data_IF_589986188012
#
_entry.id   IF_589986188012
#
_cell.length_a   1.000
_cell.length_b   1.000
_cell.length_c   1.000
_cell.angle_alpha   90.00
_cell.angle_beta   90.00
_cell.angle_gamma   90.00
#
_symmetry.space_group_name_H-M   'P 1'
#
loop_
_entity.id
_entity.type
_entity.pdbx_description
1 polymer ?
#
# COMPACT_ATOMS: atom_id res chain seq x y z
N UNK A 1 -0.20 64.20 41.05
CA UNK A 1 -0.69 63.62 41.61
C UNK A 1 -2.48 62.61 41.49
N UNK A 2 -1.91 61.83 41.70
CA UNK A 2 -2.31 60.70 42.83
C UNK A 2 -2.17 59.38 42.16
N UNK A 3 -1.52 58.63 43.31
CA UNK A 3 -1.69 57.06 42.94
C UNK A 3 -3.15 56.43 43.60
N UNK A 4 -3.32 55.00 42.82
CA UNK A 4 -3.90 54.59 43.55
C UNK A 4 -3.56 52.76 43.14
N UNK A 5 -2.95 51.89 43.50
CA UNK A 5 -2.89 50.41 43.40
C UNK A 5 -3.99 49.91 44.15
N UNK A 6 -4.78 48.73 43.24
CA UNK A 6 -5.09 47.61 43.55
C UNK A 6 -4.94 45.95 43.06
N UNK A 7 -4.19 45.58 43.72
CA UNK A 7 -3.78 44.14 43.19
C UNK A 7 -5.08 43.41 43.27
N UNK A 8 -5.30 42.20 42.74
CA UNK A 8 -6.54 41.19 42.46
C UNK A 8 -6.09 39.87 41.39
N UNK A 9 -5.46 39.32 41.70
CA UNK A 9 -4.94 38.09 41.45
C UNK A 9 -5.98 36.82 41.54
N UNK A 10 -6.59 36.57 39.78
CA UNK A 10 -7.27 35.39 39.52
C UNK A 10 -6.51 34.33 38.92
N UNK A 11 -6.40 33.39 39.69
CA UNK A 11 -5.84 31.96 39.73
C UNK A 11 -6.61 31.43 37.86
N UNK A 12 -5.62 31.29 36.59
CA UNK A 12 -6.08 30.32 35.91
C UNK A 12 -6.70 28.84 35.46
N UNK A 13 -7.61 28.99 35.76
CA UNK A 13 -8.49 27.07 35.39
C UNK A 13 -7.49 26.72 34.69
N UNK A 14 -7.31 25.33 34.39
CA UNK A 14 -6.86 24.13 33.56
C UNK A 14 -7.70 24.06 32.27
N UNK A 15 -7.42 24.58 31.71
CA UNK A 15 -7.77 24.56 30.34
C UNK A 15 -7.92 22.94 29.89
N UNK A 16 -9.14 22.19 29.16
CA UNK A 16 -9.42 21.01 28.34
C UNK A 16 -8.62 20.69 26.91
N UNK A 17 -7.98 19.55 26.95
CA UNK A 17 -6.87 19.44 26.20
C UNK A 17 -7.60 19.51 24.87
N UNK A 18 -7.20 20.62 23.89
CA UNK A 18 -7.36 21.41 22.78
C UNK A 18 -7.43 20.32 21.23
N UNK A 19 -8.50 20.50 20.68
CA UNK A 19 -8.79 19.70 19.65
C UNK A 19 -6.67 20.22 18.36
N UNK A 20 -6.82 18.76 17.40
CA UNK A 20 -5.77 19.02 16.84
C UNK A 20 -5.27 19.93 15.80
N UNK A 21 -4.61 21.12 15.94
CA UNK A 21 -3.93 21.97 15.52
C UNK A 21 -4.05 21.66 14.00
N UNK A 22 -4.84 22.36 12.86
CA UNK A 22 -4.93 21.97 11.55
C UNK A 22 -3.70 22.72 11.24
N UNK A 23 -2.15 22.69 10.71
CA UNK A 23 -1.21 23.39 10.40
C UNK A 23 -1.91 24.02 9.46
N UNK A 24 -2.30 25.21 9.03
CA UNK A 24 -2.37 25.93 8.26
C UNK A 24 -0.48 26.52 7.84
N UNK A 25 -0.07 26.10 6.56
CA UNK A 25 0.98 26.47 5.91
C UNK A 25 1.07 27.95 5.51
N UNK A 26 1.43 29.31 5.88
CA UNK A 26 1.22 30.45 5.35
C UNK A 26 1.04 30.71 4.28
N UNK A 27 0.99 30.06 2.96
CA UNK A 27 0.85 30.60 1.54
C UNK A 27 -0.64 29.95 1.31
N UNK A 28 -2.09 30.10 1.37
CA UNK A 28 -3.23 29.69 1.31
C UNK A 28 -3.28 29.01 0.06
N UNK A 29 -2.74 27.82 -0.37
CA UNK A 29 -2.41 26.57 -0.73
C UNK A 29 -3.31 25.37 0.36
N UNK A 30 -4.46 25.20 -0.10
CA UNK A 30 -5.09 23.46 0.11
C UNK A 30 -3.85 22.20 0.30
N UNK A 31 -3.34 22.17 1.56
CA UNK A 31 -2.48 21.33 1.09
C UNK A 31 -3.11 19.90 0.93
N UNK A 32 -3.42 19.21 -0.22
CA UNK A 32 -3.96 18.21 -0.51
C UNK A 32 -3.19 17.04 -0.04
N UNK A 33 -4.55 16.07 0.69
CA UNK A 33 -4.26 15.39 1.78
C UNK A 33 -5.52 14.24 2.08
N UNK A 34 -5.39 13.27 2.68
CA UNK A 34 -6.35 12.18 2.71
C UNK A 34 -6.38 12.33 4.25
N UNK A 35 -7.40 12.66 5.59
CA UNK A 35 -7.50 12.28 6.50
C UNK A 35 -8.76 11.72 6.92
N UNK A 36 -8.15 10.52 7.72
CA UNK A 36 -9.32 9.40 8.12
C UNK A 36 -9.16 9.57 9.46
N UNK A 37 -10.22 10.24 10.62
CA UNK A 37 -10.67 9.86 11.88
C UNK A 37 -11.59 8.73 12.45
N UNK A 38 -10.92 7.78 12.90
CA UNK A 38 -12.40 6.97 13.97
C UNK A 38 -13.26 6.40 13.03
N UNK A 39 -12.98 5.86 11.63
CA UNK A 39 -13.46 5.89 10.86
C UNK A 39 -13.98 4.37 10.71
N UNK A 40 -15.35 3.91 10.55
CA UNK A 40 -15.92 2.78 10.62
C UNK A 40 -17.06 2.59 9.51
N UNK A 41 -17.17 1.29 9.43
CA UNK A 41 -18.01 1.07 8.49
C UNK A 41 -18.70 -0.59 8.62
N UNK A 42 -19.96 -0.48 8.90
CA UNK A 42 -20.66 -1.84 9.06
C UNK A 42 -21.88 -1.95 7.81
N UNK A 43 -21.81 -3.06 7.80
CA UNK A 43 -22.66 -3.87 6.76
C UNK A 43 -23.67 -4.93 7.83
N UNK A 44 -24.66 -4.28 7.79
CA UNK A 44 -25.48 -5.30 8.85
C UNK A 44 -25.12 -5.64 9.94
N UNK A 45 -24.72 -6.89 9.96
CA UNK A 45 -23.81 -7.75 11.27
C UNK A 45 -22.73 -7.43 11.51
N UNK A 46 -21.94 -7.20 9.99
CA UNK A 46 -20.21 -7.29 9.86
C UNK A 46 -19.79 -6.03 9.64
N UNK A 47 -18.55 -6.09 10.64
CA UNK A 47 -18.00 -4.53 10.82
C UNK A 47 -16.81 -5.03 9.45
N UNK A 48 -16.67 -4.32 8.50
CA UNK A 48 -15.77 -4.23 7.40
C UNK A 48 -14.31 -3.41 7.72
N UNK A 49 -14.90 -2.02 8.22
CA UNK A 49 -13.65 -1.50 8.38
C UNK A 49 -14.11 -0.58 9.96
N UNK A 50 -13.25 -0.87 11.02
CA UNK A 50 -12.99 -0.27 12.26
C UNK A 50 -12.01 0.79 13.06
N UNK A 51 -12.77 1.44 13.03
CA UNK A 51 -11.86 2.85 13.88
C UNK A 51 -10.30 2.72 13.57
N UNK A 52 -11.02 2.86 11.96
CA UNK A 52 -9.62 3.44 11.49
C UNK A 52 -8.96 5.23 11.55
N UNK A 53 -7.48 5.58 11.66
CA UNK A 53 -7.08 6.86 12.13
C UNK A 53 -5.65 6.94 11.09
N UNK A 54 -6.06 7.35 10.32
CA UNK A 54 -4.48 7.16 9.86
C UNK A 54 -4.61 8.89 8.66
N UNK A 55 -2.87 9.60 7.99
CA UNK A 55 -3.49 10.39 6.88
C UNK A 55 -2.66 9.89 5.83
N UNK A 56 -2.86 10.41 4.86
CA UNK A 56 -1.93 10.36 3.40
C UNK A 56 -1.26 11.66 3.27
N UNK A 57 -0.43 11.81 3.16
CA UNK A 57 0.54 13.04 2.65
C UNK A 57 0.38 13.59 1.13
N UNK A 58 0.41 14.96 1.42
CA UNK A 58 0.89 14.92 -0.38
C UNK A 58 2.33 14.64 -0.57
N UNK A 59 2.90 14.44 -2.04
CA UNK A 59 3.68 14.27 -2.54
C UNK A 59 4.98 12.95 -2.08
N UNK A 60 3.89 12.55 -1.94
CA UNK A 60 4.62 10.73 -1.77
C UNK A 60 3.52 9.76 -2.17
N UNK A 61 3.68 8.63 -2.47
CA UNK A 61 3.20 7.57 -3.17
C UNK A 61 2.94 6.49 -1.62
N UNK A 62 1.89 6.40 -1.18
CA UNK A 62 1.00 5.43 -0.17
C UNK A 62 0.79 4.51 -0.37
N UNK A 63 1.14 3.09 -0.09
CA UNK A 63 0.82 1.99 -0.14
C UNK A 63 -0.19 1.90 0.70
N UNK A 64 -1.04 1.17 0.52
CA UNK A 64 -2.66 0.70 1.49
C UNK A 64 -2.71 -1.53 1.38
N UNK A 65 -1.78 -1.81 2.33
CA UNK A 65 -1.42 -2.86 2.35
C UNK A 65 -2.58 -3.54 3.32
N UNK A 66 -2.94 -4.89 3.06
CA UNK A 66 -3.59 -5.89 3.83
C UNK A 66 -4.09 -6.56 3.05
N UNK A 67 -4.52 -8.04 3.77
CA UNK A 67 -5.43 -9.24 2.82
C UNK A 67 -6.65 -8.95 2.47
N UNK A 68 -6.95 -10.62 1.62
CA UNK A 68 -8.19 -10.26 0.88
C UNK A 68 -9.28 -10.05 2.40
N UNK A 69 -10.25 -9.17 1.93
CA UNK A 69 -11.75 -8.77 3.25
C UNK A 69 -11.02 -7.80 4.37
N UNK A 70 -9.51 -7.64 4.25
CA UNK A 70 -9.07 -6.69 5.26
C UNK A 70 -9.99 -5.19 5.17
N UNK A 71 -10.76 -4.95 3.98
CA UNK A 71 -11.61 -3.27 4.44
C UNK A 71 -10.68 -2.36 3.47
N UNK A 72 -9.87 -2.69 2.48
CA UNK A 72 -9.23 -2.00 1.86
C UNK A 72 -10.17 -1.09 0.86
N UNK A 73 -10.88 -2.15 -0.13
CA UNK A 73 -11.72 -1.28 -1.00
C UNK A 73 -13.21 -0.48 -0.67
N UNK A 74 -13.26 -0.73 0.97
CA UNK A 74 -14.66 -0.11 1.65
C UNK A 74 -14.12 0.79 1.85
N UNK A 75 -12.62 1.14 2.30
CA UNK A 75 -12.00 2.40 2.81
C UNK A 75 -12.36 3.72 1.80
N UNK A 76 -11.29 2.55 1.03
CA UNK A 76 -11.30 3.37 -0.49
C UNK A 76 -12.70 3.77 -0.88
N UNK A 77 -13.16 3.21 -1.09
CA UNK A 77 -14.73 3.81 -1.43
C UNK A 77 -15.60 4.74 -0.45
N UNK A 78 -15.15 4.76 0.42
CA UNK A 78 -15.78 5.84 1.85
C UNK A 78 -14.80 7.39 1.53
N UNK A 79 -13.09 7.06 1.04
CA UNK A 79 -12.66 8.56 0.25
C UNK A 79 -12.74 8.61 -0.94
N UNK A 80 -13.57 7.79 -1.46
CA UNK A 80 -14.26 8.42 -2.86
C UNK A 80 -15.71 9.33 -2.47
N UNK A 81 -16.06 9.18 -1.44
CA UNK A 81 -17.77 9.65 -1.35
C UNK A 81 -18.19 9.02 -1.78
N UNK A 82 -18.23 6.83 -2.16
CA UNK A 82 -19.15 6.34 -2.54
C UNK A 82 -20.04 5.70 -1.54
N UNK A 83 -19.50 5.21 -0.61
CA UNK A 83 -20.27 5.08 1.01
C UNK A 83 -19.75 5.47 1.88
N UNK A 84 -21.11 5.84 2.95
CA UNK A 84 -21.15 6.91 4.03
C UNK A 84 -20.47 5.55 5.16
N UNK A 85 -19.35 6.19 5.85
CA UNK A 85 -19.32 5.91 7.02
C UNK A 85 -20.48 5.43 7.95
N UNK A 86 -20.24 4.42 8.93
CA UNK A 86 -21.05 4.19 10.00
C UNK A 86 -21.34 5.01 11.23
N UNK A 87 -19.86 5.35 11.27
CA UNK A 87 -19.14 6.88 12.52
C UNK A 87 -17.81 6.95 12.04
N UNK A 88 -17.38 7.87 12.35
CA UNK A 88 -15.59 8.84 12.24
C UNK A 88 -16.15 9.38 10.88
N UNK A 89 -14.75 9.69 10.38
CA UNK A 89 -14.94 10.78 9.35
C UNK A 89 -14.12 10.76 8.61
N UNK A 90 -13.94 11.15 7.06
CA UNK A 90 -13.04 11.20 6.30
C UNK A 90 -13.43 12.47 5.42
N UNK A 91 -12.08 13.32 5.35
CA UNK A 91 -11.85 14.55 4.48
C UNK A 91 -10.61 14.23 3.56
N UNK A 92 -10.95 14.70 2.52
CA UNK A 92 -10.21 14.59 1.11
C UNK A 92 -9.82 16.66 1.07
N UNK A 93 -8.79 16.36 0.78
CA UNK A 93 -8.26 18.13 0.65
C UNK A 93 -9.30 19.02 1.69
N UNK A 94 -9.35 18.80 2.33
CA UNK A 94 -9.36 19.50 4.05
C UNK A 94 -11.16 19.41 3.37
N UNK A 95 -12.22 18.93 2.81
CA UNK A 95 -13.47 18.58 2.99
C UNK A 95 -13.87 16.80 2.91
N UNK A 96 -15.11 17.08 3.41
CA UNK A 96 -15.63 15.53 3.17
C UNK A 96 -16.20 15.54 1.66
N UNK A 97 -15.75 13.89 1.55
CA UNK A 97 -15.66 13.59 0.03
C UNK A 97 -17.13 13.85 -0.75
N UNK A 98 -17.99 14.24 -0.38
CA UNK A 98 -19.12 14.53 -1.35
C UNK A 98 -19.81 16.29 -0.92
N UNK A 99 -18.53 16.53 0.10
CA UNK A 99 -18.75 18.48 -0.87
C UNK A 99 -18.35 19.02 -1.69
N UNK A 100 -17.60 17.96 -2.08
CA UNK A 100 -16.73 18.81 -3.61
C UNK A 100 -17.58 19.02 -4.74
N UNK A 101 -18.00 20.28 -4.91
CA UNK A 101 -18.23 20.76 -5.97
C UNK A 101 -18.22 20.35 -7.85
N UNK A 102 -16.85 19.82 -7.82
CA UNK A 102 -15.80 19.59 -8.71
C UNK A 102 -15.38 18.38 -8.43
N UNK A 103 -15.69 16.95 -8.13
CA UNK A 103 -14.79 16.04 -7.58
C UNK A 103 -14.04 15.25 -8.32
N UNK A 104 -14.36 15.54 -9.83
CA UNK A 104 -13.30 15.03 -10.79
C UNK A 104 -11.97 15.98 -10.64
N UNK A 105 -11.91 17.40 -10.13
CA UNK A 105 -11.03 17.97 -10.22
C UNK A 105 -10.37 17.99 -8.42
N UNK A 106 -10.61 17.23 -8.06
CA UNK A 106 -9.95 17.35 -6.38
C UNK A 106 -9.45 15.97 -6.20
N UNK A 107 -10.57 14.94 -6.79
CA UNK A 107 -9.93 13.40 -6.39
C UNK A 107 -10.33 12.32 -7.50
N UNK A 108 -9.48 11.76 -8.22
CA UNK A 108 -9.32 11.05 -8.69
C UNK A 108 -9.10 9.23 -8.33
N UNK A 109 -10.35 8.68 -8.73
CA UNK A 109 -10.54 7.63 -7.99
C UNK A 109 -10.45 6.32 -9.27
N UNK A 110 -10.01 5.32 -8.80
CA UNK A 110 -10.33 3.48 -9.86
C UNK A 110 -10.33 2.70 -8.74
N UNK A 111 -11.00 2.12 -8.36
CA UNK A 111 -11.75 0.94 -7.92
C UNK A 111 -11.90 0.01 -8.85
N UNK A 112 -12.72 -0.36 -9.76
CA UNK A 112 -12.77 -1.17 -10.52
C UNK A 112 -12.37 -0.53 -12.19
N UNK A 113 -11.74 -1.84 -13.03
CA UNK A 113 -11.29 -1.32 -14.11
C UNK A 113 -11.92 -1.25 -15.57
N UNK A 114 -12.88 -1.96 -14.88
CA UNK A 114 -14.13 -2.43 -15.61
C UNK A 114 -15.39 -1.91 -15.64
N UNK A 115 -15.65 -0.61 -14.65
CA UNK A 115 -16.80 0.23 -14.59
C UNK A 115 -17.31 1.42 -15.86
N UNK A 116 -16.63 0.37 -16.55
CA UNK A 116 -17.35 0.72 -18.52
C UNK A 116 -18.01 0.54 -19.09
N UNK A 117 -19.26 1.45 -19.31
CA UNK A 117 -20.25 1.00 -20.15
C UNK A 117 -19.13 0.16 -21.30
N UNK A 118 -19.74 -0.99 -21.95
CA UNK A 118 -18.61 -2.12 -22.77
C UNK A 118 -19.23 -1.59 -24.04
N UNK A 119 -20.15 -0.83 -24.57
CA UNK A 119 -20.45 -0.25 -25.96
C UNK A 119 -19.97 1.06 -26.36
N UNK A 120 -19.21 1.69 -24.89
CA UNK A 120 -18.71 2.85 -25.16
C UNK A 120 -17.43 3.00 -26.02
N UNK A 121 -16.66 3.60 -26.85
CA UNK A 121 -15.23 3.59 -27.11
C UNK A 121 -14.88 4.58 -26.06
N UNK A 122 -13.54 3.98 -25.26
CA UNK A 122 -12.55 4.52 -24.78
C UNK A 122 -12.63 6.61 -24.49
N UNK A 123 -12.67 6.65 -25.66
CA UNK A 123 -12.61 8.24 -26.04
C UNK A 123 -13.93 8.84 -25.91
N UNK A 124 -15.15 8.46 -26.06
CA UNK A 124 -15.99 8.81 -25.60
C UNK A 124 -16.95 8.33 -24.31
N UNK A 125 -16.57 7.18 -23.80
CA UNK A 125 -16.11 7.21 -21.79
C UNK A 125 -15.81 8.25 -21.63
N UNK A 126 -14.86 9.04 -21.31
CA UNK A 126 -13.82 10.33 -20.81
C UNK A 126 -14.40 11.45 -21.26
N UNK A 127 -14.69 11.57 -22.97
CA UNK A 127 -15.54 12.87 -23.16
C UNK A 127 -17.03 13.18 -22.57
N UNK A 128 -17.75 12.01 -22.00
CA UNK A 128 -18.93 11.93 -20.86
C UNK A 128 -18.74 12.49 -20.25
N UNK A 129 -17.24 11.90 -19.80
CA UNK A 129 -17.46 12.20 -17.46
C UNK A 129 -16.35 13.57 -17.76
N UNK A 130 -15.47 14.05 -19.00
CA UNK A 130 -15.17 15.26 -19.60
C UNK A 130 -16.47 16.27 -19.68
N UNK A 131 -17.74 16.15 -20.04
CA UNK A 131 -18.82 16.99 -20.48
C UNK A 131 -19.15 17.31 -19.08
N UNK A 132 -19.75 16.17 -18.22
CA UNK A 132 -20.42 16.17 -16.85
C UNK A 132 -19.61 17.18 -15.85
N UNK A 133 -18.23 17.01 -16.05
CA UNK A 133 -17.26 17.69 -15.39
C UNK A 133 -17.03 19.33 -15.28
N UNK A 134 -17.51 19.83 -17.13
CA UNK A 134 -16.94 21.12 -17.59
C UNK A 134 -15.39 20.76 -17.70
N UNK A 135 -14.85 19.49 -17.88
CA UNK A 135 -13.43 19.89 -18.73
C UNK A 135 -13.33 19.32 -20.16
N UNK A 136 -12.38 20.51 -20.55
CA UNK A 136 -12.18 20.70 -21.73
C UNK A 136 -11.89 19.37 -22.57
N UNK A 137 -11.98 19.42 -24.11
CA UNK A 137 -12.27 17.89 -24.68
C UNK A 137 -10.57 17.86 -24.92
N UNK A 138 -9.72 18.48 -25.24
CA UNK A 138 -8.53 18.46 -25.19
C UNK A 138 -7.89 17.62 -24.32
N UNK A 139 -8.25 17.72 -22.99
CA UNK A 139 -7.65 16.48 -21.23
C UNK A 139 -8.38 15.46 -21.91
N UNK A 140 -8.94 15.24 -22.88
CA UNK A 140 -9.51 13.86 -22.98
C UNK A 140 -8.13 13.71 -23.90
N UNK A 141 -7.81 14.04 -25.01
CA UNK A 141 -6.51 13.62 -25.87
C UNK A 141 -5.40 13.39 -24.71
N UNK A 142 -5.35 14.31 -23.96
CA UNK A 142 -4.02 14.40 -22.99
C UNK A 142 -3.84 12.79 -22.51
N UNK A 143 -4.81 12.56 -21.74
CA UNK A 143 -5.12 11.57 -21.10
C UNK A 143 -4.73 10.60 -21.44
N UNK A 144 -5.67 10.55 -22.76
CA UNK A 144 -5.69 8.95 -23.75
C UNK A 144 -4.14 8.85 -24.35
N UNK A 145 -3.33 9.71 -24.52
CA UNK A 145 -1.65 9.77 -24.91
C UNK A 145 -0.91 9.23 -23.89
N UNK A 146 -1.06 9.90 -22.87
CA UNK A 146 -0.53 9.80 -21.02
C UNK A 146 -0.86 8.03 -20.85
N UNK A 147 -2.05 7.64 -21.04
CA UNK A 147 -1.88 6.24 -20.93
C UNK A 147 -1.85 4.87 -21.75
N UNK A 148 -1.06 5.77 -22.99
CA UNK A 148 -1.21 4.86 -24.27
C UNK A 148 -2.08 4.29 -24.71
N UNK A 149 -3.19 4.79 -24.86
CA UNK A 149 -4.48 4.55 -25.73
C UNK A 149 -4.78 4.76 -26.72
N UNK A 150 -4.26 6.10 -27.44
CA UNK A 150 -4.17 6.51 -28.76
C UNK A 150 -4.56 5.52 -30.18
N UNK A 151 -3.88 4.56 -30.14
CA UNK A 151 -4.66 3.61 -31.44
C UNK A 151 -5.30 2.85 -31.20
N UNK A 152 -6.48 3.07 -29.95
CA UNK A 152 -7.50 2.16 -29.16
C UNK A 152 -8.50 2.57 -29.19
N UNK A 153 -8.50 4.18 -29.12
CA UNK A 153 -9.47 4.86 -28.36
C UNK A 153 -10.83 5.07 -29.14
N UNK A 154 -10.71 4.60 -30.39
CA UNK A 154 -11.83 4.83 -30.67
C UNK A 154 -12.82 3.06 -30.93
N UNK A 155 -11.79 1.93 -30.24
CA UNK A 155 -12.40 1.04 -30.01
C UNK A 155 -13.60 0.66 -28.83
N UNK A 156 -14.93 0.08 -29.14
CA UNK A 156 -15.90 -0.39 -28.11
C UNK A 156 -14.78 -1.01 -26.67
N UNK A 157 -15.22 -0.29 -25.11
CA UNK A 157 -14.08 -0.90 -24.31
C UNK A 157 -14.93 -2.47 -23.78
N UNK A 158 -15.78 -2.88 -23.93
CA UNK A 158 -15.91 -4.22 -24.21
C UNK A 158 -15.06 -5.12 -24.72
N UNK A 159 -14.55 -5.25 -26.02
CA UNK A 159 -13.51 -5.70 -26.29
C UNK A 159 -12.35 -5.61 -25.87
N UNK A 160 -11.85 -4.70 -25.15
CA UNK A 160 -10.37 -4.37 -24.31
C UNK A 160 -9.93 -5.67 -23.41
N UNK A 161 -8.53 -5.82 -23.58
CA UNK A 161 -7.57 -6.46 -22.49
C UNK A 161 -7.81 -5.82 -21.11
N UNK A 162 -7.88 -7.18 -20.03
CA UNK A 162 -7.50 -6.31 -19.06
C UNK A 162 -7.23 -5.59 -18.74
N UNK A 163 -5.66 -5.39 -18.98
CA UNK A 163 -4.44 -4.28 -18.97
C UNK A 163 -4.78 -3.13 -19.81
N UNK A 164 -5.56 -2.90 -21.07
CA UNK A 164 -6.18 -1.73 -21.59
C UNK A 164 -7.50 -1.15 -20.72
N UNK A 165 -8.02 -2.10 -20.30
CA UNK A 165 -9.70 -1.43 -19.32
C UNK A 165 -8.50 -0.97 -18.03
N UNK A 166 -7.95 -1.20 -17.36
CA UNK A 166 -6.80 -0.75 -16.50
C UNK A 166 -6.42 0.62 -16.63
N UNK A 167 -5.37 1.24 -17.72
CA UNK A 167 -5.14 2.09 -18.65
C UNK A 167 -6.23 3.10 -18.78
N UNK A 168 -7.13 2.92 -18.98
CA UNK A 168 -8.64 3.61 -19.44
C UNK A 168 -9.02 4.18 -17.90
N UNK A 169 -9.28 2.59 -16.89
CA UNK A 169 -9.59 3.49 -15.50
C UNK A 169 -8.44 4.74 -15.15
N UNK A 170 -7.22 4.05 -15.25
CA UNK A 170 -6.21 5.20 -14.62
C UNK A 170 -6.68 6.65 -15.10
N UNK A 171 -7.00 6.26 -16.83
CA UNK A 171 -7.27 8.04 -17.15
C UNK A 171 -8.41 8.53 -17.20
N UNK A 172 -9.28 7.67 -16.68
CA UNK A 172 -10.93 8.43 -16.15
C UNK A 172 -9.97 9.01 -15.00
N UNK A 173 -9.56 8.72 -13.73
CA UNK A 173 -9.06 9.08 -12.66
C UNK A 173 -7.92 10.18 -12.92
N UNK A 174 -7.06 10.53 -14.02
CA UNK A 174 -6.62 11.33 -14.28
C UNK A 174 -7.24 12.40 -15.32
N UNK A 175 -8.35 12.34 -15.60
CA UNK A 175 -9.08 13.59 -16.15
C UNK A 175 -9.06 14.56 -15.89
N UNK A 176 -9.44 15.22 -14.79
CA UNK A 176 -9.56 16.36 -13.88
C UNK A 176 -8.96 16.85 -13.33
N UNK A 177 -7.30 16.36 -13.66
CA UNK A 177 -6.19 16.62 -13.30
C UNK A 177 -5.91 16.64 -11.54
N UNK A 178 -6.45 16.26 -10.95
CA UNK A 178 -7.16 16.19 -9.66
C UNK A 178 -5.63 16.33 -8.29
N UNK A 179 -5.62 16.98 -7.53
CA UNK A 179 -4.80 17.30 -6.39
C UNK A 179 -4.31 15.18 -5.39
N UNK A 180 -5.30 14.64 -5.78
CA UNK A 180 -5.23 13.72 -4.77
C UNK A 180 -5.95 12.36 -5.74
N UNK A 181 -5.45 11.15 -6.07
CA UNK A 181 -5.28 9.85 -6.90
C UNK A 181 -5.26 8.79 -6.03
N UNK A 182 -6.46 8.04 -6.05
CA UNK A 182 -6.92 6.92 -5.06
C UNK A 182 -6.84 5.99 -6.34
N UNK A 183 -6.11 4.65 -5.99
CA UNK A 183 -5.62 3.69 -7.10
C UNK A 183 -6.18 2.27 -6.47
N UNK A 184 -7.27 1.39 -6.46
CA UNK A 184 -7.25 0.17 -6.29
C UNK A 184 -6.79 -1.12 -6.40
N UNK A 185 -5.68 -1.51 -6.71
CA UNK A 185 -4.94 -2.22 -7.75
C UNK A 185 -4.87 -2.22 -8.91
N UNK A 186 -4.18 -1.10 -8.92
CA UNK A 186 -3.89 -0.50 -10.36
C UNK A 186 -2.81 -1.21 -11.19
N UNK A 187 -1.86 -2.43 -10.84
CA UNK A 187 -0.79 -3.25 -11.43
C UNK A 187 -1.71 -4.28 -11.68
N UNK A 188 -2.68 -4.45 -11.66
CA UNK A 188 -3.54 -5.84 -12.05
C UNK A 188 -3.49 -5.78 -13.63
N UNK A 189 -3.42 -7.19 -13.78
CA UNK A 189 -3.37 -6.99 -15.73
C UNK A 189 -2.53 -6.53 -16.56
N UNK A 190 -1.49 -5.80 -16.05
CA UNK A 190 -0.78 -5.11 -16.71
C UNK A 190 0.75 -6.09 -17.19
N UNK A 191 1.57 -5.95 -18.04
CA UNK A 191 2.41 -6.58 -18.47
C UNK A 191 3.41 -6.04 -17.70
N UNK A 192 4.63 -6.28 -17.57
CA UNK A 192 5.80 -5.92 -17.61
C UNK A 192 6.49 -4.55 -17.60
N UNK A 193 6.10 -4.11 -19.09
CA UNK A 193 6.06 -2.75 -19.58
C UNK A 193 4.98 -1.93 -18.92
N UNK A 194 3.82 -2.14 -18.87
CA UNK A 194 2.59 -1.62 -17.96
C UNK A 194 2.71 -1.77 -16.33
N UNK A 195 3.32 -2.51 -15.85
CA UNK A 195 4.04 -2.16 -14.42
C UNK A 195 5.13 -1.11 -14.40
N UNK A 196 6.10 -1.45 -14.86
CA UNK A 196 7.10 -0.11 -15.12
C UNK A 196 6.33 1.46 -15.66
N UNK A 197 5.96 1.15 -16.58
CA UNK A 197 4.54 2.42 -16.67
C UNK A 197 3.98 2.93 -15.61
N UNK A 198 3.22 2.12 -15.08
CA UNK A 198 1.98 2.85 -13.67
C UNK A 198 3.00 3.22 -12.78
N UNK A 199 4.55 2.55 -12.38
CA UNK A 199 5.20 3.09 -11.46
C UNK A 199 6.00 3.94 -11.94
N UNK A 200 6.69 5.13 -12.67
CA UNK A 200 6.75 5.90 -13.24
C UNK A 200 5.78 6.90 -13.03
N UNK A 201 4.80 7.07 -13.70
CA UNK A 201 3.32 7.51 -13.67
C UNK A 201 2.89 7.95 -12.01
N UNK A 202 3.15 6.88 -11.28
CA UNK A 202 2.41 7.25 -9.64
C UNK A 202 3.50 8.53 -9.07
N UNK A 203 4.98 7.83 -9.32
CA UNK A 203 6.53 8.72 -8.88
C UNK A 203 6.44 10.27 -9.17
N UNK A 204 5.86 10.09 -10.55
CA UNK A 204 5.94 11.40 -10.76
C UNK A 204 4.43 12.03 -10.78
N UNK A 205 3.25 12.03 -10.53
CA UNK A 205 2.36 12.54 -9.45
C UNK A 205 2.74 12.88 -8.26
N UNK A 206 3.47 12.33 -7.44
CA UNK A 206 3.70 12.34 -6.28
C UNK A 206 5.16 13.41 -6.10
N UNK A 207 5.86 13.31 -6.80
CA UNK A 207 7.02 14.72 -7.52
C UNK A 207 6.54 15.97 -7.68
N UNK A 208 5.13 15.43 -8.36
CA UNK A 208 4.62 17.19 -8.19
C UNK A 208 3.72 17.65 -7.23
N UNK A 209 4.16 17.02 -6.33
CA UNK A 209 2.97 17.37 -4.77
C UNK A 209 1.86 16.87 -4.85
N UNK A 210 1.29 16.28 -5.55
CA UNK A 210 0.11 15.55 -5.50
C UNK A 210 -0.38 14.21 -4.44
N UNK A 211 -1.02 13.87 -4.12
CA UNK A 211 -1.82 12.65 -3.13
C UNK A 211 -1.74 11.89 -3.62
N UNK A 212 -1.07 10.72 -3.53
CA UNK A 212 -1.39 9.51 -4.13
C UNK A 212 -1.17 7.86 -3.25
N UNK A 213 -2.14 7.61 -3.61
CA UNK A 213 -2.94 6.69 -2.65
C UNK A 213 -3.42 5.08 -2.95
N UNK A 214 -2.30 4.38 -3.11
CA UNK A 214 -3.01 2.95 -3.90
C UNK A 214 -2.77 1.68 -3.50
N UNK A 215 -3.84 0.58 -3.03
CA UNK A 215 -3.75 -0.58 -2.69
C UNK A 215 -3.28 -1.35 -3.52
N UNK A 216 -2.35 -2.54 -3.16
CA UNK A 216 -1.48 -3.91 -3.98
C UNK A 216 -1.80 -4.74 -2.88
N UNK A 217 -1.92 -5.76 -3.62
CA UNK A 217 -1.76 -7.24 -3.02
C UNK A 217 -0.42 -7.45 -3.25
N UNK A 218 0.70 -6.98 -4.01
CA UNK A 218 1.74 -7.72 -4.62
C UNK A 218 2.65 -6.62 -3.76
N UNK A 219 3.37 -7.03 -2.70
CA UNK A 219 4.78 -6.48 -2.24
C UNK A 219 5.54 -6.02 -2.27
N UNK A 220 6.15 -6.85 -3.42
CA UNK A 220 7.36 -6.55 -4.11
C UNK A 220 7.37 -4.86 -4.99
N UNK A 221 5.87 -4.91 -5.66
CA UNK A 221 5.65 -3.96 -6.51
C UNK A 221 5.43 -2.47 -5.66
N UNK A 222 5.00 -2.78 -4.12
CA UNK A 222 4.38 -1.60 -3.20
C UNK A 222 6.23 -1.06 -2.86
N UNK A 223 6.80 -2.46 -2.37
CA UNK A 223 8.12 -2.29 -2.23
C UNK A 223 9.61 -1.37 -2.70
N UNK A 224 8.44 -0.94 -4.05
CA UNK A 224 9.33 0.02 -5.56
C UNK A 224 8.59 0.64 -5.77
N UNK A 225 7.43 1.28 -4.79
CA UNK A 225 7.01 2.05 -5.49
C UNK A 225 6.48 3.28 -4.68
N UNK A 226 6.35 2.97 -3.65
CA UNK A 226 5.72 3.16 -2.09
C UNK A 226 6.75 3.79 -1.52
N UNK A 227 6.37 4.92 -0.87
CA UNK A 227 7.58 5.24 0.20
C UNK A 227 7.12 5.62 1.57
N UNK A 228 5.73 5.35 1.67
CA UNK A 228 5.28 5.67 2.71
C UNK A 228 3.88 3.95 2.99
N UNK A 229 3.62 3.46 4.08
CA UNK A 229 2.99 2.40 3.63
C UNK A 229 1.62 2.70 5.07
N UNK A 230 0.60 1.81 5.05
CA UNK A 230 -0.24 2.19 5.52
C UNK A 230 -1.32 0.34 5.66
N UNK A 231 -1.08 -0.19 6.92
CA UNK A 231 -0.91 -1.69 6.55
C UNK A 231 -2.39 -1.88 7.81
N UNK A 232 -3.51 -2.80 6.91
CA UNK A 232 -4.52 -2.92 7.57
C UNK A 232 -4.87 -4.40 7.33
N UNK A 233 -5.59 -4.54 9.08
CA UNK A 233 -6.38 -6.24 9.25
C UNK A 233 -7.50 -6.52 9.67
N UNK A 234 -8.47 -7.35 9.36
CA UNK A 234 -9.55 -7.31 10.25
C UNK A 234 -10.33 -5.71 9.84
N UNK A 235 -10.24 -5.14 9.13
CA UNK A 235 -10.64 -3.67 9.24
C UNK A 235 -10.30 -2.84 10.01
N UNK A 236 -8.70 -2.80 10.85
CA UNK A 236 -8.16 -2.02 12.08
C UNK A 236 -6.53 -1.91 11.52
N UNK A 237 -6.08 -0.63 11.75
CA UNK A 237 -4.69 -0.57 11.52
C UNK A 237 -3.52 -1.48 12.00
N UNK A 238 -2.77 -1.64 11.38
CA UNK A 238 -1.71 -2.23 12.02
C UNK A 238 -0.54 -1.98 11.38
N UNK A 239 -0.49 -0.59 10.84
CA UNK A 239 0.92 -0.07 10.47
C UNK A 239 0.99 1.03 9.77
N UNK A 240 1.07 2.14 10.46
CA UNK A 240 1.94 3.63 9.89
C UNK A 240 2.94 4.11 9.83
N UNK A 241 3.63 3.89 8.38
CA UNK A 241 4.83 3.83 8.83
C UNK A 241 6.03 4.06 7.56
N UNK A 242 6.78 4.48 7.56
CA UNK A 242 7.76 4.17 5.86
C UNK A 242 8.48 2.71 5.22
N UNK A 243 8.24 2.84 4.22
CA UNK A 243 8.82 1.21 3.11
C UNK A 243 9.83 0.96 3.95
N UNK A 244 10.84 1.73 4.41
CA UNK A 244 12.11 1.36 5.07
C UNK A 244 11.90 0.53 6.51
N UNK A 245 11.44 1.25 7.44
CA UNK A 245 11.13 1.29 8.80
C UNK A 245 10.21 -0.04 9.30
N UNK A 246 9.10 -0.42 8.30
CA UNK A 246 8.23 -1.29 8.16
C UNK A 246 9.32 -2.64 7.47
N UNK A 247 10.15 -2.71 6.55
CA UNK A 247 10.92 -3.87 6.55
C UNK A 247 11.64 -4.22 7.42
N UNK A 248 12.27 -3.00 8.07
CA UNK A 248 13.30 -3.10 9.49
C UNK A 248 12.71 -4.01 10.64
N UNK A 249 11.33 -3.97 10.71
CA UNK A 249 10.58 -4.73 11.98
C UNK A 249 10.77 -6.32 11.88
N UNK A 250 10.88 -6.85 10.41
CA UNK A 250 10.73 -7.96 10.03
C UNK A 250 12.32 -8.86 10.36
N UNK A 251 11.73 -10.10 10.99
CA UNK A 251 13.36 -10.59 11.85
C UNK A 251 14.00 -10.65 10.84
N UNK A 252 15.86 -10.77 11.57
CA UNK A 252 16.88 -10.42 10.23
C UNK A 252 16.99 -11.67 9.19
N UNK A 253 16.81 -11.05 8.08
CA UNK A 253 17.35 -12.22 6.99
C UNK A 253 17.90 -13.64 7.53
N UNK A 254 17.96 -14.56 6.99
CA UNK A 254 18.87 -15.54 7.20
C UNK A 254 20.02 -15.41 6.26
N UNK A 255 21.15 -15.83 6.96
CA UNK A 255 22.17 -16.13 5.45
C UNK A 255 21.94 -17.69 4.86
N UNK A 256 22.41 -17.01 3.66
CA UNK A 256 22.28 -17.98 2.19
C UNK A 256 24.14 -19.05 2.55
N UNK A 257 23.94 -19.76 3.20
CA UNK A 257 25.38 -20.69 2.79
C UNK A 257 25.66 -22.13 1.96
N UNK A 258 26.40 -21.90 1.02
CA UNK A 258 26.71 -23.03 0.30
C UNK A 258 28.13 -23.73 0.85
N UNK A 259 28.32 -24.88 0.75
CA UNK A 259 29.80 -25.18 1.51
C UNK A 259 29.74 -26.58 0.83
N UNK A 260 31.62 -27.06 0.87
CA UNK A 260 31.73 -28.42 0.52
C UNK A 260 31.60 -29.41 1.54
N UNK A 261 30.68 -29.08 2.63
CA UNK A 261 30.23 -30.24 3.50
C UNK A 261 29.26 -29.40 4.50
N UNK A 262 28.08 -29.60 4.03
CA UNK A 262 26.85 -29.12 4.51
C UNK A 262 26.59 -29.50 5.79
N UNK A 263 26.62 -30.76 6.09
CA UNK A 263 25.88 -31.85 6.93
C UNK A 263 26.87 -31.54 8.22
N UNK A 264 28.31 -31.49 8.15
CA UNK A 264 29.24 -30.74 9.16
C UNK A 264 29.15 -29.23 9.32
N UNK A 265 29.17 -28.69 8.56
CA UNK A 265 28.77 -27.30 8.80
C UNK A 265 27.35 -26.69 9.72
N UNK A 266 25.87 -27.65 8.63
CA UNK A 266 24.77 -27.43 9.98
C UNK A 266 24.79 -27.92 11.27
N UNK A 267 25.92 -28.93 11.68
CA UNK A 267 26.59 -29.38 12.98
C UNK A 267 26.93 -28.60 13.47
N UNK A 268 28.16 -27.77 13.25
CA UNK A 268 28.61 -26.78 13.89
C UNK A 268 28.00 -25.28 14.12
N UNK A 269 27.11 -24.64 13.39
CA UNK A 269 26.20 -24.11 13.64
C UNK A 269 24.95 -24.09 14.40
N UNK A 270 25.05 -24.93 14.83
CA UNK A 270 23.75 -25.28 15.89
C UNK A 270 24.02 -24.59 17.17
N UNK A 271 23.17 -23.80 17.95
CA UNK A 271 23.30 -23.32 18.94
C UNK A 271 22.34 -22.69 19.64
N UNK A 272 22.37 -22.38 20.64
CA UNK A 272 20.91 -21.58 21.54
C UNK A 272 20.86 -20.04 20.71
N UNK A 273 19.87 -20.17 20.10
CA UNK A 273 18.70 -18.88 18.85
C UNK A 273 19.36 -18.99 17.83
N UNK A 274 20.01 -20.06 17.04
CA UNK A 274 20.79 -20.10 16.13
C UNK A 274 19.43 -21.11 15.34
N UNK A 275 18.92 -20.72 14.02
CA UNK A 275 17.85 -21.76 13.16
C UNK A 275 18.98 -22.01 12.20
N UNK A 276 19.42 -23.52 12.17
CA UNK A 276 19.56 -23.59 10.29
C UNK A 276 18.43 -24.68 9.88
N UNK A 277 18.25 -24.41 8.68
CA UNK A 277 17.35 -24.80 7.46
C UNK A 277 17.67 -25.61 6.33
N UNK A 278 17.48 -26.29 5.42
CA UNK A 278 18.01 -26.65 4.38
C UNK A 278 17.28 -25.45 3.34
N UNK A 279 18.10 -24.96 2.67
CA UNK A 279 17.35 -23.79 1.47
C UNK A 279 17.61 -25.03 0.24
N UNK A 280 16.60 -24.43 -0.88
CA UNK A 280 17.08 -25.06 -2.14
C UNK A 280 18.59 -25.09 -2.72
N UNK A 281 18.72 -25.75 -3.27
CA UNK A 281 20.16 -26.11 -4.23
C UNK A 281 21.05 -26.73 -3.51
N UNK A 282 20.91 -27.55 -2.29
CA UNK A 282 21.86 -27.97 -1.56
C UNK A 282 22.36 -26.95 -0.84
N UNK A 283 21.13 -25.71 -0.75
CA UNK A 283 22.24 -24.42 0.18
C UNK A 283 21.40 -24.72 2.10
N UNK A 284 22.39 -24.02 3.03
CA UNK A 284 21.95 -23.91 4.26
C UNK A 284 21.36 -22.39 4.38
N UNK A 285 19.93 -22.11 4.91
CA UNK A 285 19.30 -21.13 5.47
C UNK A 285 19.89 -20.44 7.26
N UNK A 286 20.54 -19.91 7.94
CA UNK A 286 21.27 -19.58 8.74
C UNK A 286 20.56 -18.63 9.31
N UNK A 287 19.82 -18.77 10.41
CA UNK A 287 19.81 -17.69 10.98
C UNK A 287 20.04 -17.85 12.48
N UNK A 288 20.22 -15.82 13.06
CA UNK A 288 20.84 -15.86 14.36
C UNK A 288 22.16 -16.10 14.77
N UNK A 289 22.52 -15.77 13.50
CA UNK A 289 24.09 -15.53 13.47
C UNK A 289 24.84 -14.81 11.67
N UNK A 290 25.36 -13.55 12.05
CA UNK A 290 25.75 -12.96 11.05
C UNK A 290 26.78 -13.98 10.18
N UNK A 291 27.04 -13.04 8.62
CA UNK A 291 28.23 -14.07 7.56
C UNK A 291 29.17 -13.91 8.07
N UNK A 292 29.79 -13.07 8.65
CA UNK A 292 31.48 -13.00 8.97
C UNK A 292 31.52 -14.12 10.11
N UNK A 293 30.33 -14.57 11.02
CA UNK A 293 30.50 -15.54 12.31
C UNK A 293 30.63 -17.37 11.43
N UNK A 294 29.85 -17.20 10.02
CA UNK A 294 29.68 -18.51 9.87
C UNK A 294 30.93 -18.51 8.70
N UNK A 295 31.59 -17.75 8.21
CA UNK A 295 32.44 -17.83 7.35
C UNK A 295 33.96 -18.05 8.41
N UNK A 296 33.77 -17.81 9.61
CA UNK A 296 35.09 -17.97 10.33
C UNK A 296 34.72 -19.64 11.20
N UNK A 297 33.85 -20.18 11.23
CA UNK A 297 33.42 -21.63 11.99
C UNK A 297 33.87 -22.46 10.68
N UNK A 298 33.15 -22.25 9.93
CA UNK A 298 33.80 -22.96 7.98
C UNK A 298 35.15 -23.06 7.91
N UNK A 299 35.77 -21.75 8.04
CA UNK A 299 37.06 -22.03 7.74
C UNK A 299 38.05 -22.59 8.74
N UNK A 300 37.39 -22.35 10.24
CA UNK A 300 38.10 -22.86 11.80
C UNK A 300 38.00 -24.42 11.28
N UNK A 301 36.98 -25.17 10.58
CA UNK A 301 36.82 -26.59 10.07
C UNK A 301 37.72 -27.01 8.80
N UNK A 302 38.18 -25.91 8.19
CA UNK A 302 38.56 -26.82 7.05
C UNK A 302 37.34 -26.48 5.64
N UNK A 303 36.29 -25.92 6.05
CA UNK A 303 35.18 -26.25 5.04
C UNK A 303 35.24 -24.92 4.25
N UNK A 304 35.22 -25.60 2.82
CA UNK A 304 35.05 -24.56 1.74
C UNK A 304 34.03 -23.94 1.88
N UNK A 305 34.09 -22.27 1.62
CA UNK A 305 32.63 -22.13 1.47
C UNK A 305 32.12 -21.25 -0.40
N UNK A 306 31.40 -21.98 -0.66
CA UNK A 306 30.81 -21.54 -2.30
C UNK A 306 30.43 -20.34 -2.17
N UNK A 307 29.14 -20.51 -1.45
CA UNK A 307 28.51 -19.06 -1.27
C UNK A 307 28.54 -18.51 0.41
N UNK A 308 28.36 -17.64 0.02
CA UNK A 308 27.92 -17.26 1.96
C UNK A 308 27.17 -15.44 1.74
N UNK A 309 25.82 -15.65 1.59
CA UNK A 309 25.00 -14.33 1.25
C UNK A 309 23.71 -13.88 2.50
N UNK A 310 23.77 -12.52 2.78
CA UNK A 310 22.60 -12.40 3.55
C UNK A 310 22.05 -12.25 2.43
N UNK A 311 20.64 -12.97 2.79
CA UNK A 311 19.62 -12.66 1.96
C UNK A 311 19.01 -11.41 2.39
N UNK A 312 18.18 -10.43 1.56
CA UNK A 312 17.21 -9.19 2.25
C UNK A 312 16.22 -8.88 2.57
N UNK A 313 16.04 -8.36 3.56
CA UNK A 313 14.60 -8.79 4.47
C UNK A 313 14.03 -8.16 3.38
N UNK A 314 12.88 -8.94 2.98
CA UNK A 314 11.50 -8.37 2.40
C UNK A 314 10.38 -7.49 2.72
N UNK A 315 9.92 -7.07 1.98
CA UNK A 315 8.56 -6.34 2.40
C UNK A 315 7.42 -7.46 2.43
N UNK A 316 7.47 -8.95 2.07
CA UNK A 316 6.65 -9.51 1.56
C UNK A 316 6.81 -10.31 3.09
N UNK A 317 7.98 -10.43 4.03
CA UNK A 317 8.24 -11.27 5.22
C UNK A 317 8.17 -10.11 6.42
N UNK A 318 8.02 -9.30 6.20
CA UNK A 318 7.74 -8.25 7.32
C UNK A 318 6.04 -7.85 7.42
N UNK A 319 5.50 -8.38 5.96
CA UNK A 319 3.98 -8.13 6.33
C UNK A 319 3.79 -8.95 6.73
N UNK A 320 3.98 -10.83 6.01
CA UNK A 320 3.82 -11.94 6.76
C UNK A 320 4.25 -12.06 8.34
N UNK A 321 5.17 -11.56 8.97
CA UNK A 321 4.92 -12.05 10.57
C UNK A 321 4.54 -10.58 10.99
N UNK A 322 4.00 -9.49 10.78
CA UNK A 322 2.99 -8.99 11.44
C UNK A 322 1.15 -8.91 10.92
N UNK A 323 1.37 -9.76 9.89
CA UNK A 323 -0.49 -10.09 9.69
C UNK A 323 -0.86 -11.74 9.88
N UNK A 324 0.58 -12.05 10.05
CA UNK A 324 0.15 -13.54 10.79
C UNK A 324 -0.74 -13.55 11.83
N UNK A 325 -1.53 -13.22 12.28
CA UNK A 325 -2.86 -12.97 13.35
C UNK A 325 -3.75 -12.26 12.75
N UNK A 326 -3.76 -11.55 11.97
CA UNK A 326 -5.02 -11.03 11.50
C UNK A 326 -5.66 -11.90 9.73
N UNK A 327 -4.82 -12.96 9.33
CA UNK A 327 -5.62 -13.65 8.48
C UNK A 327 -6.48 -14.33 8.75
N UNK A 328 -7.59 -14.12 8.03
CA UNK A 328 -9.14 -14.41 8.61
C UNK A 328 -9.38 -16.29 7.93
N UNK A 329 -8.67 -16.23 7.05
CA UNK A 329 -8.31 -17.98 6.22
C UNK A 329 -7.03 -18.42 5.58
N UNK A 330 -7.01 -19.30 6.92
CA UNK A 330 -5.54 -19.97 6.69
C UNK A 330 -6.40 -21.85 6.12
N UNK A 331 -5.15 -21.43 5.15
CA UNK A 331 -5.98 -23.24 4.60
C UNK A 331 -4.34 -23.39 5.10
N UNK A 332 -5.00 -24.83 5.94
CA UNK A 332 -4.40 -26.13 6.33
C UNK A 332 -2.84 -26.37 5.59
N UNK A 333 -1.73 -25.47 5.88
CA UNK A 333 -0.28 -26.35 4.94
C UNK A 333 -0.25 -27.56 5.38
N UNK A 334 -0.77 -28.60 4.39
CA UNK A 334 -0.83 -29.81 4.22
C UNK A 334 1.14 -30.00 4.31
N UNK A 335 1.65 -30.81 5.73
CA UNK A 335 2.46 -31.49 5.33
C UNK A 335 3.11 -32.17 4.38
N UNK A 336 4.00 -32.28 3.83
CA UNK A 336 4.39 -33.65 3.34
C UNK A 336 4.86 -34.49 3.51
N UNK A 337 4.11 -35.06 4.87
CA UNK A 337 4.79 -36.36 5.17
C UNK A 337 3.86 -37.68 3.83
N UNK A 338 4.63 -38.30 3.42
CA UNK A 338 4.36 -39.14 2.64
C UNK A 338 3.61 -40.53 3.33
N UNK A 339 2.54 -40.89 2.86
CA UNK A 339 2.17 -42.28 3.17
C UNK A 339 3.30 -43.70 3.48
N UNK A 340 3.36 -44.22 4.83
CA UNK A 340 4.53 -44.87 4.59
C UNK A 340 3.59 -46.57 4.24
N UNK A 341 4.24 -47.01 3.78
CA UNK A 341 4.21 -48.30 2.76
C UNK A 341 3.99 -48.84 3.66
N UNK A 342 2.93 -49.34 4.38
CA UNK A 342 3.00 -50.93 4.95
C UNK A 342 3.15 -51.95 4.06
N UNK A 343 4.17 -52.76 4.08
CA UNK A 343 4.09 -53.95 3.46
C UNK A 343 3.27 -54.92 4.30
N UNK A 344 2.75 -55.59 3.61
CA UNK A 344 1.38 -57.16 4.21
C UNK A 344 2.44 -57.75 3.65
N UNK A 345 3.13 -58.84 4.37
CA UNK A 345 3.07 -60.37 4.76
C UNK A 345 1.72 -61.23 4.69
#
# INVERSE_FOLDING_TARGET
MGLSCCLGGEIPTQGRPGAPLTRRHASGSVVSMIEIHALTKRYGRTTAVSDLTFTVQPGVVTGFLGPNGAGKSTTMRMILGLDEPTSGSVTVNGRPPRAHTAPLREVGGMLDPRAVHPSRSAYHHLLALARTSGIRRSRVDEVIDAVGLRSVAGRRAGGFSLGMGQRLGIAAALLGDPATVVLDEPVNGLDVEGIRWIRALLQDLATRGKTVFVSSHLMSEIAQTATHLIVIGRGELIADTSVADFIATAAPPPVRVRSSDQDTLAGLLRSPGVTVAPAGDGALAVSGLPAAQIGAVAAAAGITVFELATEQASLEDAFVDVTQDAVEFRAPVRSAAGPALEEES
#
